data_IF_252686259040
#
_entry.id   IF_252686259040
#
_cell.length_a   1.000
_cell.length_b   1.000
_cell.length_c   1.000
_cell.angle_alpha   90.00
_cell.angle_beta   90.00
_cell.angle_gamma   90.00
#
_symmetry.space_group_name_H-M   'P 1'
#
loop_
_entity.id
_entity.type
_entity.pdbx_description
1 polymer ?
#
# COMPACT_ATOMS: atom_id res chain seq x y z
N UNK A 1 -13.82 -33.97 -8.32
CA UNK A 1 -14.39 -33.07 -7.25
C UNK A 1 -14.62 -32.25 -6.09
N UNK A 2 -13.75 -32.75 -5.04
CA UNK A 2 -13.26 -32.19 -3.69
C UNK A 2 -11.89 -31.40 -4.08
N UNK A 3 -11.38 -31.29 -5.40
CA UNK A 3 -10.29 -30.19 -5.25
C UNK A 3 -10.88 -28.96 -5.58
N UNK A 4 -12.08 -28.66 -6.20
CA UNK A 4 -12.75 -27.46 -6.78
C UNK A 4 -13.03 -26.48 -5.27
N UNK A 5 -12.93 -27.11 -4.12
CA UNK A 5 -13.15 -26.38 -2.82
C UNK A 5 -11.80 -25.93 -2.53
N UNK A 6 -10.92 -26.75 -2.72
CA UNK A 6 -9.44 -25.99 -2.33
C UNK A 6 -9.24 -24.81 -3.13
N UNK A 7 -9.15 -25.07 -4.52
CA UNK A 7 -9.63 -23.70 -5.01
C UNK A 7 -9.69 -22.69 -5.01
N UNK A 8 -10.77 -22.65 -4.15
CA UNK A 8 -11.86 -21.18 -3.46
C UNK A 8 -11.26 -20.94 -2.49
N UNK A 9 -11.14 -21.55 -1.57
CA UNK A 9 -10.20 -21.22 -0.38
C UNK A 9 -9.01 -20.32 -0.76
N UNK A 10 -8.25 -20.70 -1.67
CA UNK A 10 -7.31 -20.22 -2.04
C UNK A 10 -7.08 -18.79 -2.69
N UNK A 11 -8.23 -18.88 -3.13
CA UNK A 11 -8.72 -17.28 -3.56
C UNK A 11 -9.12 -16.37 -2.42
N UNK A 12 -9.73 -16.77 -1.38
CA UNK A 12 -10.09 -15.83 0.02
C UNK A 12 -8.96 -15.25 0.15
N UNK A 13 -8.01 -16.09 0.71
CA UNK A 13 -7.00 -15.26 1.59
C UNK A 13 -6.12 -14.36 0.65
N UNK A 14 -6.48 -14.22 -0.35
CA UNK A 14 -5.05 -13.08 -1.26
C UNK A 14 -4.20 -11.96 -0.91
N UNK A 15 -4.90 -10.78 0.06
CA UNK A 15 -5.12 -9.98 0.69
C UNK A 15 -4.52 -10.06 2.14
N UNK A 16 -4.13 -11.40 2.86
CA UNK A 16 -5.18 -11.59 3.98
C UNK A 16 -3.44 -12.05 4.87
N UNK A 17 -2.46 -11.63 4.55
CA UNK A 17 -1.03 -11.96 4.77
C UNK A 17 -0.26 -12.85 3.96
N UNK A 18 -0.31 -13.86 4.41
CA UNK A 18 0.29 -15.15 3.79
C UNK A 18 0.68 -15.85 2.53
N UNK A 19 -0.74 -15.44 2.07
CA UNK A 19 -1.40 -16.22 0.67
C UNK A 19 -0.57 -15.40 -0.69
N UNK A 20 -0.16 -15.43 -1.64
CA UNK A 20 0.18 -15.08 -2.57
C UNK A 20 -0.83 -13.66 -3.13
N UNK A 21 -0.38 -12.85 -3.54
CA UNK A 21 -0.73 -11.71 -3.62
C UNK A 21 -0.80 -11.30 -5.44
N UNK A 22 -1.63 -11.08 -5.94
CA UNK A 22 -1.64 -10.64 -7.35
C UNK A 22 -0.22 -10.04 -7.75
N UNK A 23 0.09 -10.13 -8.82
CA UNK A 23 0.88 -9.80 -9.29
C UNK A 23 1.62 -7.92 -9.63
N UNK A 24 0.21 -7.82 -9.96
CA UNK A 24 -0.27 -6.38 -9.78
C UNK A 24 -0.40 -5.18 -8.56
N UNK A 25 -0.48 -6.02 -7.93
CA UNK A 25 -0.10 -5.51 -6.38
C UNK A 25 1.11 -4.78 -6.04
N UNK A 26 1.42 -3.81 -4.92
CA UNK A 26 2.76 -3.15 -4.61
C UNK A 26 3.43 -4.39 -4.24
N UNK A 27 3.17 -5.04 -2.84
CA UNK A 27 3.76 -5.90 -2.24
C UNK A 27 3.59 -7.46 -2.91
N UNK A 28 3.08 -7.54 -3.82
CA UNK A 28 2.66 -8.92 -4.79
C UNK A 28 3.66 -9.09 -5.54
N UNK A 29 4.72 -7.73 -6.15
CA UNK A 29 4.68 -7.81 -7.43
C UNK A 29 6.26 -7.07 -7.32
N UNK A 30 7.75 -7.37 -7.70
CA UNK A 30 9.03 -6.99 -7.46
C UNK A 30 8.62 -5.40 -8.43
N UNK A 31 8.28 -5.68 -9.65
CA UNK A 31 8.51 -4.32 -10.18
C UNK A 31 7.56 -3.28 -9.68
N UNK A 32 6.67 -4.13 -9.01
CA UNK A 32 5.48 -2.57 -8.46
C UNK A 32 6.22 -2.19 -6.51
N UNK A 33 7.00 -3.01 -6.47
CA UNK A 33 7.70 -2.59 -5.10
C UNK A 33 8.67 -1.60 -5.46
N UNK A 34 9.39 -2.25 -6.81
CA UNK A 34 10.45 -1.10 -6.81
C UNK A 34 9.49 0.19 -7.36
N UNK A 35 8.54 0.53 -8.19
CA UNK A 35 7.90 1.32 -8.47
C UNK A 35 7.34 2.05 -7.27
N UNK A 36 7.20 1.81 -6.19
CA UNK A 36 7.01 2.32 -4.93
C UNK A 36 8.00 2.77 -4.23
N UNK A 37 9.14 2.02 -3.89
CA UNK A 37 10.78 2.38 -3.55
C UNK A 37 11.05 3.97 -4.24
N UNK A 38 11.07 3.44 -5.73
CA UNK A 38 11.38 4.85 -6.10
C UNK A 38 10.73 6.16 -5.97
N UNK A 39 9.43 5.93 -6.11
CA UNK A 39 8.52 7.33 -5.60
C UNK A 39 8.84 7.68 -4.43
N UNK A 40 8.88 6.74 -3.07
CA UNK A 40 9.40 7.32 -1.99
C UNK A 40 10.57 7.76 -2.35
N UNK A 41 11.72 7.76 -2.59
CA UNK A 41 12.98 8.27 -2.91
C UNK A 41 12.68 9.42 -3.59
N UNK A 42 11.93 9.58 -4.43
CA UNK A 42 11.77 10.80 -5.34
C UNK A 42 11.04 11.71 -4.49
N UNK A 43 10.17 11.39 -3.98
CA UNK A 43 9.14 12.17 -3.12
C UNK A 43 10.13 12.69 -1.52
N UNK A 44 10.98 12.00 -1.52
CA UNK A 44 11.93 11.95 0.21
C UNK A 44 10.35 11.78 0.94
N UNK A 45 10.05 10.68 1.01
CA UNK A 45 8.99 10.11 1.90
C UNK A 45 9.73 9.60 3.43
N UNK A 46 8.69 10.05 4.29
CA UNK A 46 8.72 10.00 5.66
C UNK A 46 7.93 9.31 6.19
N UNK A 47 8.27 7.84 6.54
CA UNK A 47 6.75 7.56 7.19
C UNK A 47 6.83 7.09 8.50
N UNK A 48 5.83 7.43 9.15
CA UNK A 48 5.30 6.97 10.89
C UNK A 48 4.60 6.24 10.89
N UNK A 49 4.72 5.20 11.67
CA UNK A 49 3.84 4.12 11.99
C UNK A 49 2.57 4.21 13.52
N UNK A 50 1.62 4.92 13.49
CA UNK A 50 1.26 4.03 14.60
C UNK A 50 -0.05 3.50 14.34
N UNK A 51 -1.21 3.62 15.76
CA UNK A 51 -1.75 1.96 15.60
C UNK A 51 -2.30 1.14 14.53
N UNK A 52 -3.28 1.98 13.86
CA UNK A 52 -3.74 1.22 12.84
C UNK A 52 -3.94 2.05 12.03
N UNK A 53 -2.31 3.14 11.65
CA UNK A 53 -2.16 4.03 10.94
C UNK A 53 -0.28 3.62 10.09
N UNK A 54 -0.68 4.00 8.77
CA UNK A 54 0.72 4.87 8.55
C UNK A 54 0.71 6.31 7.79
N UNK A 55 1.77 6.83 8.32
CA UNK A 55 1.43 8.54 7.95
C UNK A 55 2.63 8.77 7.09
N UNK A 56 2.52 9.39 5.90
CA UNK A 56 3.95 9.75 4.88
C UNK A 56 3.96 10.94 4.11
N UNK A 57 5.39 11.55 4.69
CA UNK A 57 4.92 12.92 4.19
C UNK A 57 5.96 13.03 2.95
N UNK A 58 5.62 13.58 2.02
CA UNK A 58 5.57 13.09 0.30
C UNK A 58 5.61 14.97 0.01
N UNK A 59 7.01 15.10 -0.44
CA UNK A 59 7.59 16.58 -0.83
C UNK A 59 7.65 16.41 -2.79
N UNK A 60 7.73 17.13 -2.95
CA UNK A 60 8.01 17.34 -4.51
C UNK A 60 6.71 18.21 -5.66
N UNK A 61 7.17 17.53 -6.81
CA UNK A 61 6.09 18.01 -7.76
C UNK A 61 4.58 17.67 -7.36
N UNK A 62 3.98 18.78 -7.16
CA UNK A 62 2.45 18.17 -6.66
C UNK A 62 1.66 17.14 -7.40
N UNK A 63 1.49 17.48 -8.94
CA UNK A 63 1.16 16.39 -9.83
C UNK A 63 1.48 15.47 -9.72
N UNK A 64 3.26 15.03 -9.76
CA UNK A 64 3.74 13.83 -9.58
C UNK A 64 3.06 12.86 -8.36
N UNK A 65 2.93 13.80 -7.36
CA UNK A 65 2.77 12.92 -5.88
C UNK A 65 0.72 12.71 -6.21
N UNK A 66 0.39 13.76 -6.25
CA UNK A 66 -1.23 13.01 -6.88
C UNK A 66 -1.35 11.99 -7.71
N UNK A 67 -0.38 11.98 -8.70
CA UNK A 67 -0.66 11.13 -9.87
C UNK A 67 0.13 9.42 -8.91
N UNK A 68 0.91 9.58 -8.59
CA UNK A 68 1.27 8.27 -7.62
C UNK A 68 0.56 7.83 -6.87
N UNK A 69 0.17 8.55 -6.15
CA UNK A 69 -0.88 8.51 -5.00
C UNK A 69 -2.63 7.87 -5.25
N UNK A 70 -3.04 8.19 -6.63
CA UNK A 70 -4.16 7.71 -7.07
C UNK A 70 -4.20 6.64 -7.78
N UNK A 71 -2.82 6.41 -8.37
CA UNK A 71 -2.48 4.97 -8.84
C UNK A 71 -2.16 3.70 -8.08
N UNK A 72 -1.81 4.61 -7.05
CA UNK A 72 -1.45 3.92 -5.74
C UNK A 72 -3.00 2.78 -4.73
N UNK A 73 -3.87 3.95 -4.91
CA UNK A 73 -4.46 3.71 -4.10
C UNK A 73 -5.79 3.00 -4.86
N UNK A 74 -5.74 3.00 -5.99
CA UNK A 74 -6.56 2.60 -6.86
C UNK A 74 -6.09 0.81 -6.78
N UNK A 75 -5.23 0.66 -7.41
CA UNK A 75 -4.42 -0.56 -7.18
C UNK A 75 -4.31 -1.35 -5.90
N UNK A 76 -4.12 -0.66 -4.56
CA UNK A 76 -4.30 -1.44 -4.13
C UNK A 76 -5.68 -1.50 -3.17
N UNK A 77 -6.83 -1.17 -3.64
CA UNK A 77 -7.75 -0.99 -3.25
C UNK A 77 -8.56 -2.54 -3.79
N UNK A 78 -8.33 -2.73 -4.81
CA UNK A 78 -8.10 -3.79 -5.45
C UNK A 78 -7.65 -5.23 -4.51
N UNK A 79 -6.67 -5.11 -4.41
CA UNK A 79 -5.69 -6.32 -3.55
C UNK A 79 -6.03 -6.67 -2.36
N UNK A 80 -6.17 -4.93 -1.61
CA UNK A 80 -6.12 -5.13 -0.20
C UNK A 80 -7.30 -3.91 -0.01
N UNK A 81 -8.52 -4.24 -0.15
CA UNK A 81 -9.67 -3.91 0.01
C UNK A 81 -10.11 -3.00 1.97
N UNK A 82 -9.63 -3.94 2.46
CA UNK A 82 -9.16 -3.40 3.72
C UNK A 82 -8.91 -2.37 4.21
N UNK A 83 -7.78 -1.90 3.14
CA UNK A 83 -6.82 -0.38 3.17
C UNK A 83 -7.88 0.72 2.85
N UNK A 84 -7.15 2.05 3.39
CA UNK A 84 -8.47 3.10 3.33
C UNK A 84 -6.98 4.36 3.05
N UNK A 85 -7.49 4.79 1.85
CA UNK A 85 -6.26 6.16 1.62
C UNK A 85 -7.11 7.29 1.62
N UNK A 86 -6.30 8.13 2.36
CA UNK A 86 -6.55 9.56 2.18
C UNK A 86 -5.58 10.50 2.04
N UNK A 87 -5.45 11.12 1.23
CA UNK A 87 -4.13 12.24 1.00
C UNK A 87 -4.49 13.53 1.08
N UNK A 88 -3.75 13.90 2.34
CA UNK A 88 -3.85 15.86 3.16
C UNK A 88 -2.92 16.66 2.47
N UNK A 89 -3.24 17.94 1.89
CA UNK A 89 -2.66 18.92 1.56
C UNK A 89 -2.18 19.54 2.47
N UNK A 90 -1.42 19.88 2.61
CA UNK A 90 -0.56 20.81 3.52
C UNK A 90 0.08 22.22 2.85
N UNK A 91 0.71 23.41 2.57
CA UNK A 91 1.18 24.22 2.03
C UNK A 91 2.79 23.89 2.09
N UNK A 92 3.48 22.54 2.33
CA UNK A 92 4.61 22.39 2.55
C UNK A 92 4.92 20.77 1.95
N UNK A 93 3.74 19.95 2.15
CA UNK A 93 3.92 18.47 2.30
C UNK A 93 2.46 17.89 1.78
N UNK A 94 2.75 16.76 0.84
CA UNK A 94 1.52 16.08 1.24
C UNK A 94 1.61 15.26 2.03
N UNK A 95 0.61 14.36 2.98
CA UNK A 95 0.27 13.81 3.96
C UNK A 95 -0.14 12.64 3.48
N UNK A 96 0.22 11.21 2.91
CA UNK A 96 -0.90 10.21 2.70
C UNK A 96 -0.67 9.33 3.99
N UNK A 97 -2.21 9.14 4.26
CA UNK A 97 -2.96 8.41 5.99
C UNK A 97 -3.57 7.48 5.02
N UNK A 98 -2.72 5.69 5.09
CA UNK A 98 -2.87 4.61 5.37
C UNK A 98 -3.63 4.23 6.11
N UNK A 99 -4.89 3.91 6.01
CA UNK A 99 -5.23 2.64 7.60
C UNK A 99 -6.18 1.61 7.16
N UNK A 100 -5.68 1.03 8.17
CA UNK A 100 -6.48 -0.75 8.09
C UNK A 100 -6.73 -0.77 9.67
N UNK A 101 -7.48 -2.03 9.37
CA UNK A 101 -7.90 -2.89 10.78
C UNK A 101 -6.82 -3.34 11.41
N UNK A 102 -7.58 -3.73 12.84
CA UNK A 102 -6.18 -4.32 13.75
C UNK A 102 -5.77 -5.57 13.30
N UNK A 103 -6.77 -7.03 12.45
CA UNK A 103 -6.51 -7.95 11.23
C UNK A 103 -5.26 -7.82 10.38
N UNK A 104 -5.09 -6.47 10.03
CA UNK A 104 -4.38 -6.26 8.91
C UNK A 104 -3.04 -5.36 9.11
N UNK A 105 -2.83 -5.16 10.33
CA UNK A 105 -1.56 -4.49 10.72
C UNK A 105 -0.06 -4.77 10.39
N UNK A 106 -0.32 -6.12 9.44
CA UNK A 106 1.32 -6.70 9.27
C UNK A 106 1.14 -6.10 7.76
N UNK A 107 0.14 -5.40 6.77
CA UNK A 107 0.16 -5.18 5.87
C UNK A 107 0.86 -3.43 5.82
N UNK A 108 0.01 -3.02 7.13
CA UNK A 108 0.77 -1.62 7.26
C UNK A 108 2.39 -1.64 7.59
N UNK A 109 2.78 -2.42 8.37
CA UNK A 109 4.04 -2.94 8.48
C UNK A 109 5.03 -3.36 7.65
N UNK A 110 4.38 -4.03 6.25
CA UNK A 110 5.22 -4.18 4.98
C UNK A 110 5.44 -2.93 4.41
N UNK A 111 4.26 -1.88 4.11
CA UNK A 111 4.42 -0.81 4.01
C UNK A 111 5.28 0.36 3.97
N UNK A 112 5.76 -0.11 5.22
CA UNK A 112 6.16 0.94 6.44
C UNK A 112 7.89 0.98 5.78
N UNK A 113 8.00 -0.45 5.68
CA UNK A 113 9.51 -0.84 5.22
C UNK A 113 10.31 -0.34 4.02
N UNK A 114 8.85 -0.81 3.11
CA UNK A 114 8.96 0.26 1.80
C UNK A 114 9.42 1.23 2.09
N UNK A 115 8.52 2.32 2.56
CA UNK A 115 8.50 3.28 2.53
C UNK A 115 9.74 4.05 3.54
N UNK A 116 10.35 3.49 4.28
CA UNK A 116 12.14 3.74 4.63
C UNK A 116 13.52 3.51 4.41
N UNK A 117 13.42 4.09 3.27
CA UNK A 117 14.96 3.34 1.97
C UNK A 117 16.24 3.25 3.05
#
# INVERSE_FOLDING_TARGET
MRTLSALILAALVGCGGHSRRPETCTLGAEASRAEFTAAAREFGAKARRDDLGLHVSLSGDRGRISSFVHRLAARESVCCPFLKFRLEETPEVYILHVLADRDHESTLDEFHRLLTP
#
